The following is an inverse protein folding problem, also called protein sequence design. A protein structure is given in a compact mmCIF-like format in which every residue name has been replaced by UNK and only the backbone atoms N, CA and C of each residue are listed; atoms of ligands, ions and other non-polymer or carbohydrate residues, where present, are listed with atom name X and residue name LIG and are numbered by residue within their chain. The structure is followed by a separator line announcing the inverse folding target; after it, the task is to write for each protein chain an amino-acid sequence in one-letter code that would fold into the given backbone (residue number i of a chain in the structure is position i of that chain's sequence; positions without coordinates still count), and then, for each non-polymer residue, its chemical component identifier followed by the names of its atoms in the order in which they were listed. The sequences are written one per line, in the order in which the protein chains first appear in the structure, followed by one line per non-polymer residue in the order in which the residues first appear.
data_IF_452960168348
#
_entry.id   IF_452960168348
#
_cell.length_a   1.000
_cell.length_b   1.000
_cell.length_c   1.000
_cell.angle_alpha   90.00
_cell.angle_beta   90.00
_cell.angle_gamma   90.00
#
_symmetry.space_group_name_H-M   'P 1'
#
loop_
_entity.id
_entity.type
_entity.pdbx_description
1 polymer ?
#
# COMPACT_ATOMS: atom_id res chain seq x y z
N UNK A 1 -3.40 -5.84 20.87
CA UNK A 1 -3.60 -4.90 20.49
C UNK A 1 -5.29 -4.96 20.16
N UNK A 2 -6.13 -4.16 21.09
CA UNK A 2 -7.61 -4.57 21.15
C UNK A 2 -7.96 -2.89 20.15
N UNK A 3 -8.90 -3.13 18.78
CA UNK A 3 -9.20 -2.17 18.37
C UNK A 3 -10.59 -2.24 18.49
N UNK A 4 -11.24 -0.38 18.41
CA UNK A 4 -12.58 -0.67 18.32
C UNK A 4 -12.95 -0.40 16.97
N UNK A 5 -13.92 -1.00 16.68
CA UNK A 5 -14.94 -1.37 15.61
C UNK A 5 -15.96 -0.23 15.38
N UNK A 6 -16.40 0.83 14.75
CA UNK A 6 -17.72 1.49 14.17
C UNK A 6 -17.88 0.91 12.66
N UNK A 7 -19.43 0.58 12.52
CA UNK A 7 -19.52 0.63 11.15
C UNK A 7 -20.72 1.55 10.65
N UNK A 8 -20.35 2.57 9.73
CA UNK A 8 -21.50 3.22 9.01
C UNK A 8 -22.04 2.69 7.59
N UNK A 9 -23.25 3.54 6.84
CA UNK A 9 -23.09 2.96 5.68
C UNK A 9 -23.02 4.45 4.88
N UNK A 10 -22.84 4.49 3.64
CA UNK A 10 -22.83 5.72 2.77
C UNK A 10 -23.53 5.46 1.25
N UNK A 11 -23.84 6.04 1.06
CA UNK A 11 -25.02 6.25 -0.31
C UNK A 11 -23.99 6.23 -1.46
N UNK A 12 -22.89 7.07 -1.42
CA UNK A 12 -22.51 7.84 -2.80
C UNK A 12 -20.66 7.30 -2.55
N UNK A 13 -20.57 5.96 -2.49
CA UNK A 13 -19.14 5.27 -1.83
C UNK A 13 -18.20 5.94 -2.70
N UNK A 14 -18.19 6.08 -3.90
CA UNK A 14 -17.09 6.38 -4.74
C UNK A 14 -16.81 7.90 -4.45
N UNK A 15 -17.32 9.17 -4.13
CA UNK A 15 -17.48 10.37 -3.25
C UNK A 15 -16.76 10.06 -1.79
N UNK A 16 -16.82 8.98 -1.04
CA UNK A 16 -16.58 8.76 0.07
C UNK A 16 -14.79 7.93 -0.05
N UNK A 17 -14.50 7.34 -1.20
CA UNK A 17 -13.26 6.44 -1.60
C UNK A 17 -12.38 7.97 -2.19
N UNK A 18 -12.65 8.59 -2.62
CA UNK A 18 -12.13 9.97 -3.09
C UNK A 18 -11.65 10.68 -1.93
N UNK A 19 -12.47 11.07 -0.79
CA UNK A 19 -12.85 12.16 0.39
C UNK A 19 -12.16 11.12 1.43
N UNK A 20 -12.00 10.20 0.87
CA UNK A 20 -10.88 9.26 2.19
C UNK A 20 -9.37 9.35 1.64
N UNK A 21 -9.37 9.02 0.39
CA UNK A 21 -8.17 9.29 0.03
C UNK A 21 -7.46 10.61 0.04
N UNK A 22 -8.21 11.86 -0.08
CA UNK A 22 -7.12 13.25 0.05
C UNK A 22 -7.30 13.33 1.51
N UNK A 23 -8.48 12.69 2.40
CA UNK A 23 -8.22 13.01 4.01
C UNK A 23 -6.75 12.12 4.40
N UNK A 24 -6.59 11.18 3.51
CA UNK A 24 -5.30 10.48 4.12
C UNK A 24 -3.99 11.19 3.96
N UNK A 25 -3.89 12.11 3.21
CA UNK A 25 -2.78 12.66 2.59
C UNK A 25 -2.28 13.71 3.91
N UNK A 26 -2.91 13.75 5.15
CA UNK A 26 -2.49 14.25 6.02
C UNK A 26 -1.65 13.45 6.89
N UNK A 27 -1.70 12.16 6.15
CA UNK A 27 -0.65 11.28 7.56
C UNK A 27 0.49 11.15 6.59
N UNK A 28 1.70 10.85 7.46
CA UNK A 28 3.43 10.39 6.59
C UNK A 28 3.09 9.13 6.13
N UNK A 29 2.35 7.82 6.70
CA UNK A 29 2.59 6.79 6.23
C UNK A 29 1.10 6.33 6.01
N UNK A 30 0.88 6.58 4.61
CA UNK A 30 -0.62 5.69 4.12
C UNK A 30 -0.67 4.54 3.18
N UNK A 31 -1.02 3.59 3.30
CA UNK A 31 -1.27 1.89 1.92
C UNK A 31 -2.58 2.28 1.72
N UNK A 32 -3.08 2.19 0.81
CA UNK A 32 -4.01 2.15 0.01
C UNK A 32 -4.50 0.66 -0.98
N UNK A 33 -5.29 0.33 -0.59
CA UNK A 33 -5.59 -1.12 -1.38
C UNK A 33 -7.43 -0.93 -1.93
N UNK A 34 -6.97 -1.04 -3.28
CA UNK A 34 -8.11 -1.03 -4.09
C UNK A 34 -8.10 -2.40 -5.09
N UNK A 35 -10.02 -3.01 -5.01
CA UNK A 35 -9.82 -3.65 -6.00
C UNK A 35 -10.22 -3.32 -7.49
N UNK A 36 -9.92 -2.00 -7.48
CA UNK A 36 -10.79 -1.55 -8.78
C UNK A 36 -11.53 -1.56 -9.39
N UNK A 37 -12.96 -2.17 -8.57
CA UNK A 37 -14.00 -2.81 -9.11
C UNK A 37 -13.88 -4.42 -9.85
N UNK A 38 -12.53 -4.66 -9.82
CA UNK A 38 -12.57 -6.44 -10.15
C UNK A 38 -13.00 -7.45 -8.98
N UNK A 39 -14.17 -8.40 -9.84
CA UNK A 39 -14.65 -9.03 -9.39
C UNK A 39 -14.03 -10.37 -8.84
N UNK A 40 -13.64 -10.38 -7.71
CA UNK A 40 -12.96 -11.51 -7.17
C UNK A 40 -13.95 -12.30 -6.57
N UNK A 41 -13.80 -13.53 -6.46
CA UNK A 41 -14.60 -14.75 -6.03
C UNK A 41 -14.60 -14.72 -4.43
N UNK A 42 -13.45 -14.36 -4.14
CA UNK A 42 -13.45 -14.67 -2.33
C UNK A 42 -12.57 -13.47 -2.50
N UNK A 43 -13.50 -11.88 -1.71
CA UNK A 43 -13.23 -11.18 -1.31
C UNK A 43 -13.65 -10.45 0.38
N UNK A 44 -13.08 -10.32 1.37
CA UNK A 44 -13.09 -9.54 2.35
C UNK A 44 -13.04 -7.94 2.21
N UNK A 45 -13.01 -6.99 1.80
CA UNK A 45 -13.52 -5.73 1.46
C UNK A 45 -13.02 -5.29 -0.33
N UNK A 46 -13.39 -4.44 -0.65
CA UNK A 46 -13.23 -3.83 -1.86
C UNK A 46 -12.27 -2.72 -1.81
N UNK A 47 -12.02 -2.13 -0.59
CA UNK A 47 -11.31 -0.98 -0.63
C UNK A 47 -10.71 -1.00 1.13
N UNK A 48 -9.38 -1.29 1.63
CA UNK A 48 -8.62 -1.20 2.54
C UNK A 48 -7.85 0.38 2.85
N UNK A 49 -7.74 1.30 3.53
CA UNK A 49 -6.79 2.20 4.08
C UNK A 49 -6.30 2.09 5.47
N UNK A 50 -4.93 1.65 5.33
CA UNK A 50 -4.08 1.69 6.51
C UNK A 50 -3.13 2.85 6.65
N UNK A 51 -3.42 3.54 7.68
CA UNK A 51 -2.89 5.14 8.12
C UNK A 51 -1.93 5.27 9.68
N UNK A 52 -1.90 6.64 9.63
CA UNK A 52 -1.39 6.73 11.44
C UNK A 52 -0.57 5.64 11.94
N UNK A 53 0.79 5.96 11.49
CA UNK A 53 1.70 4.54 12.13
C UNK A 53 2.00 4.41 13.70
N UNK A 54 1.46 3.39 14.36
CA UNK A 54 1.71 3.47 15.44
C UNK A 54 3.24 2.73 16.15
N UNK A 55 3.51 2.16 15.33
CA UNK A 55 4.73 0.78 15.10
C UNK A 55 5.07 0.26 13.62
N UNK A 56 6.68 0.45 13.57
CA UNK A 56 6.73 -0.44 12.34
C UNK A 56 8.37 -1.11 12.13
N UNK A 57 8.54 -1.59 10.91
CA UNK A 57 9.83 -2.43 11.04
C UNK A 57 10.23 -1.79 10.05
N UNK A 58 11.84 -1.10 9.33
CA UNK A 58 12.04 -1.03 8.43
C UNK A 58 13.25 -1.76 8.12
N UNK A 59 13.91 -2.14 7.45
CA UNK A 59 15.29 -3.20 7.21
C UNK A 59 15.49 -2.98 5.70
N UNK A 60 17.12 -3.62 5.61
CA UNK A 60 17.44 -4.13 4.54
C UNK A 60 17.43 -5.58 4.84
N UNK A 61 17.46 -6.78 3.30
CA UNK A 61 17.06 -7.72 3.07
C UNK A 61 17.76 -9.02 4.13
N UNK A 62 18.16 -8.54 4.97
CA UNK A 62 19.65 -9.21 5.62
C UNK A 62 18.38 -9.95 6.86
N UNK A 63 17.93 -11.16 6.96
CA UNK A 63 17.64 -11.60 7.92
C UNK A 63 15.75 -10.88 7.50
N UNK A 64 15.40 -10.51 6.84
CA UNK A 64 14.18 -9.17 6.86
C UNK A 64 12.97 -10.33 6.89
N UNK A 65 12.75 -11.59 6.80
CA UNK A 65 11.76 -12.34 7.45
C UNK A 65 12.02 -12.91 8.52
N UNK A 66 12.70 -13.15 8.98
CA UNK A 66 13.03 -13.49 10.54
C UNK A 66 12.50 -12.20 11.57
N UNK A 67 12.99 -11.35 11.01
CA UNK A 67 12.60 -9.80 11.61
C UNK A 67 11.05 -9.56 11.73
N UNK A 68 10.70 -9.66 10.24
CA UNK A 68 9.19 -9.64 10.05
C UNK A 68 8.66 -10.46 11.13
N UNK A 69 8.78 -11.56 11.10
CA UNK A 69 7.96 -12.96 11.71
C UNK A 69 8.28 -12.21 13.33
N UNK A 70 9.34 -11.99 14.02
CA UNK A 70 9.28 -11.39 15.56
C UNK A 70 8.58 -9.78 15.25
N UNK A 71 8.27 -8.93 14.56
CA UNK A 71 7.72 -8.38 14.21
C UNK A 71 6.22 -8.46 14.53
N UNK A 72 5.72 -9.80 13.85
CA UNK A 72 4.36 -10.08 13.59
C UNK A 72 3.81 -10.88 15.23
N UNK A 73 5.07 -10.93 15.80
CA UNK A 73 4.57 -12.39 16.76
C UNK A 73 4.66 -10.79 17.85
N UNK A 74 5.23 -10.12 17.83
CA UNK A 74 5.00 -8.99 19.19
C UNK A 74 3.66 -8.65 18.88
N UNK A 75 3.36 -8.08 17.24
CA UNK A 75 2.10 -6.68 17.11
C UNK A 75 1.00 -7.22 17.50
N UNK A 76 0.76 -8.27 17.07
CA UNK A 76 -0.27 -9.74 16.95
C UNK A 76 -1.70 -8.76 16.40
N UNK A 77 -1.60 -7.71 15.32
CA UNK A 77 -2.81 -7.32 14.80
C UNK A 77 -2.25 -6.88 13.28
N UNK A 78 -3.07 -5.94 12.28
CA UNK A 78 -2.86 -5.82 11.37
C UNK A 78 -1.67 -5.02 10.80
N UNK A 79 -0.90 -5.29 10.07
CA UNK A 79 -0.17 -4.97 10.03
C UNK A 79 0.03 -4.85 8.02
N UNK A 80 0.66 -3.52 7.64
CA UNK A 80 0.47 -2.77 6.27
C UNK A 80 2.11 -2.74 5.43
N UNK A 81 2.67 -2.88 4.68
CA UNK A 81 3.79 -2.22 4.41
C UNK A 81 4.18 -2.93 2.66
N UNK A 82 5.20 -2.95 2.57
CA UNK A 82 5.88 -3.77 1.53
C UNK A 82 7.15 -4.67 1.95
N UNK A 83 7.54 -5.49 0.92
CA UNK A 83 8.46 -6.36 0.58
C UNK A 83 8.88 -5.94 -1.07
N UNK A 84 10.29 -5.18 -1.01
CA UNK A 84 10.92 -5.30 -2.50
C UNK A 84 11.35 -6.46 -2.79
N UNK A 85 11.64 -6.82 -4.31
CA UNK A 85 12.25 -7.89 -4.72
C UNK A 85 13.67 -7.89 -4.68
N UNK A 86 14.36 -7.66 -3.86
CA UNK A 86 15.80 -7.17 -3.08
C UNK A 86 15.79 -8.28 -2.09
N UNK A 87 14.76 -7.97 -1.07
CA UNK A 87 14.63 -9.58 -0.21
C UNK A 87 15.12 -10.86 -0.66
N UNK A 88 14.49 -11.17 -2.30
CA UNK A 88 15.71 -12.73 -2.79
C UNK A 88 16.84 -12.73 -2.63
N UNK A 89 17.59 -11.52 -2.12
CA UNK A 89 18.94 -11.69 -2.17
C UNK A 89 19.43 -12.65 -0.53
N UNK A 90 18.78 -12.30 0.10
CA UNK A 90 18.96 -12.83 1.65
C UNK A 90 18.49 -14.97 1.69
N UNK A 91 17.36 -14.84 0.50
CA UNK A 91 16.88 -16.25 0.59
C UNK A 91 17.66 -17.26 -0.24
N UNK A 92 17.95 -16.56 -1.43
CA UNK A 92 18.88 -17.27 -2.80
C UNK A 92 20.16 -17.11 -2.73
N UNK A 93 20.95 -15.82 -1.59
CA UNK A 93 22.03 -16.11 -1.19
C UNK A 93 22.64 -15.03 -3.38
N UNK A 94 21.79 -14.04 -3.37
CA UNK A 94 22.08 -13.11 -4.85
C UNK A 94 22.62 -12.07 -4.20
N UNK A 95 23.14 -11.57 -5.39
CA UNK A 95 23.65 -10.06 -4.87
C UNK A 95 23.27 -9.30 -6.33
N UNK A 96 22.72 -8.05 -5.80
CA UNK A 96 22.29 -6.63 -7.12
C UNK A 96 23.47 -6.24 -7.20
N UNK A 97 23.86 -5.58 -8.81
CA UNK A 97 24.28 -4.70 -8.98
C UNK A 97 24.12 -3.48 -9.79
N UNK A 98 22.41 -3.55 -9.51
CA UNK A 98 21.46 -2.32 -10.52
C UNK A 98 21.77 -1.55 -9.56
N UNK A 99 21.31 -0.10 -9.99
CA UNK A 99 21.85 0.88 -9.81
C UNK A 99 20.01 1.41 -8.80
N UNK A 100 20.08 1.31 -7.64
CA UNK A 100 19.17 1.83 -6.68
C UNK A 100 19.40 3.43 -6.53
N UNK A 101 18.77 4.11 -7.18
CA UNK A 101 18.31 5.88 -6.77
C UNK A 101 16.90 6.40 -5.71
N UNK A 102 16.45 4.97 -5.64
CA UNK A 102 15.27 5.71 -4.60
C UNK A 102 15.41 4.78 -3.38
N UNK A 103 16.35 4.12 -2.92
CA UNK A 103 17.06 4.27 -1.62
C UNK A 103 15.80 3.51 -0.87
N UNK A 104 14.77 2.85 -1.02
CA UNK A 104 13.63 2.23 -0.76
C UNK A 104 14.36 1.26 0.52
N UNK A 105 13.73 1.09 1.90
CA UNK A 105 14.01 -0.29 2.55
C UNK A 105 13.50 -1.15 1.57
N UNK A 106 14.13 -2.00 1.57
CA UNK A 106 13.91 -3.94 0.86
C UNK A 106 12.78 -4.54 2.07
N UNK A 107 12.16 -3.96 3.20
CA UNK A 107 10.95 -4.15 3.77
C UNK A 107 10.78 -3.09 4.69
N UNK A 108 9.62 -2.91 4.85
CA UNK A 108 9.00 -2.28 5.39
C UNK A 108 7.31 -2.87 5.85
N UNK A 109 7.07 -2.88 7.34
CA UNK A 109 5.51 -2.71 7.25
C UNK A 109 5.79 -1.88 8.88
N UNK A 110 4.09 -1.68 9.02
CA UNK A 110 3.66 -0.85 10.44
C UNK A 110 3.01 -1.49 10.65
N UNK A 111 2.06 -1.46 11.87
CA UNK A 111 1.17 -1.28 12.44
C UNK A 111 -0.06 0.34 12.07
N UNK A 112 -0.92 0.23 11.90
CA UNK A 112 -1.66 1.13 11.72
C UNK A 112 -2.36 1.70 13.06
N UNK A 113 -2.52 2.74 13.71
CA UNK A 113 -3.45 3.39 14.30
C UNK A 113 -4.81 3.26 13.56
N UNK A 114 -5.11 4.04 12.72
CA UNK A 114 -6.48 3.74 12.16
C UNK A 114 -6.36 2.76 10.56
N UNK A 115 -7.48 2.20 10.54
CA UNK A 115 -7.66 1.16 9.61
C UNK A 115 -9.15 1.78 9.45
N UNK A 116 -9.57 1.77 7.95
CA UNK A 116 -10.59 1.80 7.48
C UNK A 116 -10.96 0.70 5.88
N UNK A 117 -12.05 -0.12 6.31
CA UNK A 117 -12.51 -1.05 5.03
C UNK A 117 -13.83 -0.56 4.72
N UNK A 118 -13.41 -0.93 3.29
CA UNK A 118 -14.96 -0.93 2.70
C UNK A 118 -15.19 -1.63 1.93
N UNK A 119 -16.56 -2.16 2.09
CA UNK A 119 -17.42 -3.47 1.16
C UNK A 119 -18.53 -2.80 0.87
N UNK A 120 -19.18 -2.68 -0.57
CA UNK A 120 -20.37 -2.18 -1.17
C UNK A 120 -20.32 -0.69 -0.33
N UNK A 121 -21.44 -0.73 0.21
CA UNK A 121 -21.84 0.73 1.07
C UNK A 121 -21.24 0.92 2.31
N UNK A 122 -21.04 -0.02 3.33
CA UNK A 122 -20.48 -0.29 4.41
C UNK A 122 -18.91 -0.04 4.56
N UNK A 123 -18.88 1.01 5.50
CA UNK A 123 -17.26 1.36 5.61
C UNK A 123 -17.05 1.56 7.21
N UNK A 124 -16.40 0.22 7.58
CA UNK A 124 -15.87 -0.05 8.89
C UNK A 124 -14.67 0.38 8.74
N UNK A 125 -14.52 1.31 10.70
CA UNK A 125 -13.37 2.03 10.79
C UNK A 125 -12.75 1.15 12.37
N UNK A 126 -11.68 0.39 12.16
CA UNK A 126 -10.77 -0.05 13.05
C UNK A 126 -9.42 0.31 14.30
N UNK A 127 -10.00 1.43 14.59
CA UNK A 127 -9.19 2.38 15.46
C UNK A 127 -8.21 1.54 16.45
N UNK A 128 -7.08 1.91 16.59
CA UNK A 128 -6.54 1.62 18.22
C UNK A 128 -7.60 2.10 19.24
N UNK A 129 -7.27 1.62 20.79
CA UNK A 129 -8.23 2.00 21.37
C UNK A 129 -7.56 3.60 21.98
N UNK A 130 -6.34 4.02 21.53
CA UNK A 130 -5.94 5.32 22.23
C UNK A 130 -6.44 6.29 21.13
N UNK A 131 -6.97 6.07 20.07
CA UNK A 131 -7.64 6.89 19.06
C UNK A 131 -8.86 6.59 18.95
N UNK A 132 -9.94 6.05 19.33
CA UNK A 132 -11.05 5.48 19.58
C UNK A 132 -12.23 6.52 19.30
N UNK A 133 -11.48 7.50 20.11
CA UNK A 133 -12.62 8.52 20.29
C UNK A 133 -12.63 9.79 19.12
N UNK A 134 -11.87 9.65 18.26
CA UNK A 134 -11.57 10.35 16.80
C UNK A 134 -12.94 10.28 15.91
N UNK A 135 -13.17 8.40 16.11
CA UNK A 135 -14.04 8.07 14.84
C UNK A 135 -14.86 8.44 14.33
N UNK A 136 -15.99 9.40 15.13
CA UNK A 136 -17.17 9.75 14.58
C UNK A 136 -16.67 10.72 14.02
N UNK A 137 -15.84 12.08 14.31
CA UNK A 137 -15.12 13.10 14.01
C UNK A 137 -14.04 12.75 12.55
N UNK A 138 -13.71 12.15 12.75
CA UNK A 138 -13.01 11.50 11.12
C UNK A 138 -14.25 10.98 10.16
N UNK A 139 -14.77 10.55 10.91
CA UNK A 139 -16.01 10.19 9.51
C UNK A 139 -16.80 10.87 9.10
N UNK A 140 -17.53 11.88 9.73
CA UNK A 140 -17.56 13.51 9.31
C UNK A 140 -17.04 14.80 8.09
N UNK A 141 -15.70 14.63 9.12
CA UNK A 141 -14.48 15.19 8.12
C UNK A 141 -14.09 14.46 6.76
N UNK A 142 -13.94 13.25 6.69
CA UNK A 142 -14.38 12.85 5.03
C UNK A 142 -15.90 13.23 4.85
N UNK A 143 -16.66 12.56 4.99
CA UNK A 143 -18.42 12.97 4.53
C UNK A 143 -17.93 13.96 3.60
N UNK A 144 -17.68 15.29 4.61
CA UNK A 144 -17.49 16.96 4.30
C UNK A 144 -16.28 17.46 3.33
N UNK A 145 -15.66 16.66 3.20
CA UNK A 145 -14.40 16.78 2.58
C UNK A 145 -14.62 17.09 1.32
N UNK A 146 -13.96 18.10 0.76
CA UNK A 146 -14.00 19.10 -0.51
C UNK A 146 -12.74 19.40 -0.69
N UNK A 147 -12.92 18.37 -2.10
CA UNK A 147 -11.71 17.81 -2.97
C UNK A 147 -10.99 19.17 -3.38
N UNK A 148 -10.06 19.58 -3.27
CA UNK A 148 -9.01 20.63 -3.64
C UNK A 148 -9.29 20.86 -5.11
N UNK A 149 -9.54 21.67 -6.08
CA UNK A 149 -9.63 21.99 -7.33
C UNK A 149 -8.17 21.84 -7.91
N UNK A 150 -8.05 20.59 -8.31
CA UNK A 150 -6.63 20.31 -9.02
C UNK A 150 -6.31 21.59 -10.14
N UNK A 151 -5.52 22.95 -10.05
CA UNK A 151 -5.01 23.36 -10.56
C UNK A 151 -4.21 22.75 -11.29
N UNK A 152 -4.60 22.75 -12.63
CA UNK A 152 -3.47 21.77 -13.70
C UNK A 152 -1.97 22.84 -13.89
N UNK A 153 -1.07 22.79 -13.03
CA UNK A 153 0.02 23.04 -13.31
C UNK A 153 0.53 22.20 -14.22
N UNK A 154 0.67 23.23 -15.56
CA UNK A 154 1.27 23.11 -16.68
C UNK A 154 3.32 23.03 -16.07
N UNK A 155 4.00 21.60 -15.63
CA UNK A 155 5.03 21.86 -15.09
C UNK A 155 5.59 21.20 -16.49
N UNK A 156 6.75 22.18 -16.99
CA UNK A 156 8.03 21.46 -18.28
C UNK A 156 8.31 20.21 -18.09
N UNK A 157 7.85 19.00 -17.36
CA UNK A 157 8.54 18.20 -16.41
C UNK A 157 9.25 17.75 -17.97
N UNK A 158 10.29 17.27 -17.73
CA UNK A 158 11.52 16.93 -18.77
C UNK A 158 11.76 15.42 -17.81
N UNK A 159 11.41 14.39 -19.31
CA UNK A 159 11.30 12.78 -18.42
C UNK A 159 12.92 12.27 -19.52
N UNK A 160 13.56 12.10 -18.79
CA UNK A 160 14.82 11.13 -19.51
C UNK A 160 15.06 9.94 -19.16
N UNK A 161 14.83 9.43 -20.35
CA UNK A 161 14.34 7.83 -20.40
C UNK A 161 16.15 6.94 -20.49
N UNK A 162 16.13 6.34 -19.45
CA UNK A 162 17.28 5.27 -19.27
C UNK A 162 17.07 4.62 -20.41
N UNK A 163 16.55 3.53 -21.08
CA UNK A 163 16.33 2.56 -21.68
C UNK A 163 15.51 2.90 -22.72
N UNK A 164 15.72 3.23 -24.13
CA UNK A 164 15.36 3.72 -25.30
C UNK A 164 14.25 2.22 -25.70
N UNK A 165 13.06 2.77 -26.47
CA UNK A 165 11.83 1.92 -27.08
C UNK A 165 12.46 0.41 -27.53
N UNK A 166 13.56 0.33 -28.41
CA UNK A 166 13.92 -0.87 -29.14
C UNK A 166 14.93 -1.78 -28.40
N UNK A 167 15.55 -0.89 -27.51
CA UNK A 167 16.26 -1.70 -26.21
C UNK A 167 15.31 -2.38 -25.55
N UNK A 168 14.20 -1.72 -24.99
CA UNK A 168 13.25 -2.15 -24.31
C UNK A 168 12.92 -3.65 -24.75
N UNK A 169 12.31 -3.38 -26.02
CA UNK A 169 11.37 -4.72 -26.48
C UNK A 169 12.64 -5.81 -26.88
N UNK A 170 13.49 -5.40 -27.19
CA UNK A 170 15.03 -6.58 -26.84
C UNK A 170 14.54 -7.34 -25.94
N UNK A 171 14.86 -6.42 -24.71
CA UNK A 171 15.12 -6.99 -23.53
C UNK A 171 14.02 -7.88 -23.21
N UNK A 172 12.62 -7.22 -23.58
CA UNK A 172 11.10 -7.67 -23.14
C UNK A 172 11.08 -9.18 -24.22
N UNK A 173 11.33 -9.48 -25.59
CA UNK A 173 11.52 -10.46 -26.24
C UNK A 173 12.36 -11.71 -25.66
N UNK A 174 13.73 -11.39 -25.18
CA UNK A 174 14.17 -12.86 -24.50
C UNK A 174 13.71 -12.80 -23.15
N UNK A 175 12.93 -12.04 -22.48
CA UNK A 175 12.09 -12.30 -21.50
C UNK A 175 10.88 -13.43 -21.59
N UNK A 176 10.38 -13.11 -22.97
CA UNK A 176 9.38 -13.97 -23.50
C UNK A 176 9.83 -15.29 -24.01
N UNK A 177 10.85 -15.26 -24.47
CA UNK A 177 11.58 -16.21 -25.04
C UNK A 177 11.77 -17.83 -23.69
N UNK A 178 12.43 -17.24 -22.61
CA UNK A 178 12.65 -17.76 -21.35
C UNK A 178 10.81 -18.17 -21.06
N UNK A 179 9.94 -17.92 -21.00
CA UNK A 179 8.73 -17.93 -20.07
C UNK A 179 8.15 -19.22 -21.18
N UNK A 180 8.61 -18.89 -22.96
CA UNK A 180 7.74 -20.02 -23.75
C UNK A 180 9.06 -21.09 -23.60
N UNK A 181 9.96 -21.28 -23.07
CA UNK A 181 11.06 -21.87 -23.36
C UNK A 181 10.34 -22.82 -21.97
N UNK A 182 9.51 -22.58 -20.80
CA UNK A 182 9.45 -23.33 -19.26
C UNK A 182 10.41 -23.07 -18.63
N UNK A 183 11.94 -21.92 -19.01
CA UNK A 183 12.78 -21.67 -18.06
C UNK A 183 11.88 -20.89 -16.10
N UNK A 184 10.85 -20.01 -16.82
CA UNK A 184 10.19 -19.43 -16.03
C UNK A 184 8.97 -19.05 -16.32
N UNK A 185 7.54 -18.83 -15.51
CA UNK A 185 7.06 -19.00 -15.89
C UNK A 185 6.35 -17.21 -15.84
N UNK A 186 6.47 -16.37 -15.44
CA UNK A 186 5.99 -14.76 -15.63
C UNK A 186 7.36 -14.43 -15.82
#
# INVERSE_FOLDING_TARGET
MQRTLRTFSVDKIENFKQNLLFWSQQFETIVWLDSNNYKQQYSSFDCALATDEFTSIKTDYFNAFDKLKEYQTITKDYIFGYISYDVKNDVEQLSSKNFDALDFADLFFFQPKKLIFIKGNSVEFHYLKMVDDEIEEDFEEILQFNNPTVEETNSDIKIKLRIHKDEYHSKVEKMLAHIHRGDIYE
#
